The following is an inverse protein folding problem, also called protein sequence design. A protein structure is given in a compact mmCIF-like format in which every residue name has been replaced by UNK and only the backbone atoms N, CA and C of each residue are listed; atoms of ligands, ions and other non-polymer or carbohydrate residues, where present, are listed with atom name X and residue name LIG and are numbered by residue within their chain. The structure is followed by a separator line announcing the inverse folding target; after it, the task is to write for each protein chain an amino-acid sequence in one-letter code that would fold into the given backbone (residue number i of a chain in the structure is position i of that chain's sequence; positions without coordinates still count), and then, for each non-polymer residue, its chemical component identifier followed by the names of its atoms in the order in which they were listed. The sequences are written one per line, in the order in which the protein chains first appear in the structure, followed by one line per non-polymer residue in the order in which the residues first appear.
data_IF_247180586253
#
_entry.id   IF_247180586253
#
_cell.length_a   1.000
_cell.length_b   1.000
_cell.length_c   1.000
_cell.angle_alpha   90.00
_cell.angle_beta   90.00
_cell.angle_gamma   90.00
#
_symmetry.space_group_name_H-M   'P 1'
#
loop_
_entity.id
_entity.type
_entity.pdbx_description
1 polymer ?
#
# COMPACT_ATOMS: atom_id res chain seq x y z
N UNK A 1 0.62 15.04 -5.68
CA UNK A 1 0.12 13.74 -5.37
C UNK A 1 -1.16 13.98 -4.65
N UNK A 2 -2.13 12.78 -4.57
CA UNK A 2 -3.34 13.38 -3.47
C UNK A 2 -3.76 12.36 -2.78
N UNK A 3 -4.19 12.88 -1.57
CA UNK A 3 -5.11 12.19 -0.32
C UNK A 3 -6.06 11.93 -0.36
N UNK A 4 -6.89 10.59 0.16
CA UNK A 4 -8.19 10.60 0.52
C UNK A 4 -8.18 9.62 1.75
N UNK A 5 -9.51 9.73 2.43
CA UNK A 5 -9.69 9.32 3.83
C UNK A 5 -10.92 8.79 3.09
N UNK A 6 -11.23 7.81 4.35
CA UNK A 6 -12.35 7.07 4.57
C UNK A 6 -13.59 7.78 5.40
N UNK A 7 -14.38 8.09 4.76
CA UNK A 7 -15.58 9.27 5.59
C UNK A 7 -16.11 8.01 6.91
N UNK A 8 -16.96 8.82 7.25
CA UNK A 8 -17.56 8.86 8.94
C UNK A 8 -18.75 7.45 8.06
N UNK A 9 -19.39 7.06 8.64
CA UNK A 9 -20.32 5.63 8.14
C UNK A 9 -21.82 6.58 7.10
N UNK A 10 -22.00 7.98 8.21
CA UNK A 10 -23.03 8.71 7.45
C UNK A 10 -22.99 9.53 6.26
N UNK A 11 -21.73 9.76 6.24
CA UNK A 11 -21.26 10.26 4.80
C UNK A 11 -20.74 9.22 3.88
N UNK A 12 -19.90 7.99 4.16
CA UNK A 12 -20.57 7.19 3.07
C UNK A 12 -21.32 5.86 2.99
N UNK A 13 -22.80 6.02 3.80
CA UNK A 13 -23.74 5.66 3.75
C UNK A 13 -24.44 6.46 2.05
N UNK A 14 -24.56 7.81 2.16
CA UNK A 14 -24.68 8.90 1.80
C UNK A 14 -23.93 9.15 0.08
N UNK A 15 -22.51 8.63 0.17
CA UNK A 15 -21.79 8.43 -1.37
C UNK A 15 -22.55 7.01 -2.25
N UNK A 16 -22.78 5.92 -1.06
CA UNK A 16 -23.62 5.14 -1.93
C UNK A 16 -24.91 5.22 -2.81
N UNK A 17 -25.99 5.57 -1.65
CA UNK A 17 -27.20 6.11 -2.17
C UNK A 17 -27.24 7.25 -3.28
N UNK A 18 -26.22 8.01 -3.56
CA UNK A 18 -25.81 9.11 -4.77
C UNK A 18 -24.93 8.84 -5.80
N UNK A 19 -24.57 7.23 -5.53
CA UNK A 19 -23.55 6.67 -6.50
C UNK A 19 -22.26 7.53 -6.95
N UNK A 20 -21.68 8.20 -6.17
CA UNK A 20 -20.36 9.35 -5.75
C UNK A 20 -19.39 7.98 -5.35
N UNK A 21 -18.63 8.17 -6.13
CA UNK A 21 -17.05 7.11 -5.78
C UNK A 21 -16.59 8.31 -4.38
N UNK A 22 -15.73 7.38 -3.90
CA UNK A 22 -14.33 8.09 -2.93
C UNK A 22 -13.41 9.01 -3.65
N UNK A 23 -12.99 10.03 -3.67
CA UNK A 23 -12.73 11.24 -4.23
C UNK A 23 -11.05 12.12 -3.59
N UNK A 24 -10.24 12.20 -4.15
CA UNK A 24 -9.28 12.75 -3.71
C UNK A 24 -9.70 14.56 -2.80
N UNK A 25 -8.87 14.80 -2.09
CA UNK A 25 -9.45 16.02 -1.16
C UNK A 25 -8.94 17.38 -1.57
N UNK A 26 -7.94 17.00 -2.65
CA UNK A 26 -7.33 18.51 -3.18
C UNK A 26 -7.96 18.85 -4.23
N UNK A 27 -7.88 17.94 -5.34
CA UNK A 27 -8.64 18.17 -6.30
C UNK A 27 -9.80 17.16 -6.70
N UNK A 28 -10.71 16.36 -5.97
CA UNK A 28 -11.37 16.09 -5.86
C UNK A 28 -11.54 14.65 -6.86
N UNK A 29 -10.78 14.73 -7.30
CA UNK A 29 -10.05 12.94 -8.43
C UNK A 29 -11.06 12.02 -7.92
N UNK A 30 -12.32 11.25 -8.53
CA UNK A 30 -12.12 9.63 -7.99
C UNK A 30 -10.65 9.18 -7.95
N UNK A 31 -10.91 8.18 -7.02
CA UNK A 31 -9.60 7.11 -6.43
C UNK A 31 -9.57 6.39 -7.53
N UNK A 32 -10.95 5.75 -8.21
CA UNK A 32 -10.56 4.53 -9.11
C UNK A 32 -9.92 5.10 -10.46
N UNK A 33 -9.54 6.22 -10.81
CA UNK A 33 -8.80 7.07 -11.68
C UNK A 33 -7.97 7.67 -11.74
N UNK A 34 -7.01 7.23 -10.26
CA UNK A 34 -5.60 7.61 -10.27
C UNK A 34 -4.99 6.46 -11.04
N UNK A 35 -3.60 6.71 -11.04
CA UNK A 35 -3.05 5.39 -11.33
C UNK A 35 -2.03 4.38 -10.44
N UNK A 36 -2.25 4.92 -9.59
CA UNK A 36 -1.23 4.22 -8.09
C UNK A 36 -2.37 4.82 -6.99
N UNK A 37 -2.68 3.64 -5.92
CA UNK A 37 -3.26 3.85 -4.78
C UNK A 37 -2.24 3.39 -3.87
N UNK A 38 -2.04 4.12 -2.89
CA UNK A 38 -1.10 3.61 -1.66
C UNK A 38 -1.89 3.55 0.13
N UNK A 39 -2.10 2.53 0.12
CA UNK A 39 -2.91 2.06 1.34
C UNK A 39 -1.95 2.36 2.50
N UNK A 40 -1.99 3.00 3.59
CA UNK A 40 -1.38 2.38 5.16
C UNK A 40 -2.00 2.07 5.63
N UNK A 41 -0.65 0.84 5.76
CA UNK A 41 -1.38 -0.32 6.85
C UNK A 41 -0.82 -0.67 8.26
N UNK A 42 -1.33 0.46 9.14
CA UNK A 42 -0.51 0.25 10.54
C UNK A 42 -0.49 -0.47 11.30
N UNK A 43 -2.01 -1.03 11.52
CA UNK A 43 -1.92 -2.50 12.11
C UNK A 43 -3.22 -3.27 11.49
N UNK A 44 -3.50 -4.28 12.04
CA UNK A 44 -4.45 -5.43 11.18
C UNK A 44 -5.53 -4.78 11.72
N UNK A 45 -6.32 -4.12 12.16
CA UNK A 45 -7.34 -3.63 12.69
C UNK A 45 -7.94 -2.81 11.65
N UNK A 46 -7.09 -2.11 10.55
CA UNK A 46 -7.18 -1.67 9.54
C UNK A 46 -7.67 -2.27 8.26
N UNK A 47 -7.54 -4.28 8.16
CA UNK A 47 -7.89 -4.56 7.25
C UNK A 47 -9.39 -4.43 6.66
N UNK A 48 -10.63 -4.32 7.69
CA UNK A 48 -11.80 -4.07 7.23
C UNK A 48 -12.35 -2.66 6.60
N UNK A 49 -10.99 -1.59 6.97
CA UNK A 49 -11.45 -0.54 6.30
C UNK A 49 -10.79 -0.57 5.10
N UNK A 50 -10.01 -1.40 5.22
CA UNK A 50 -9.50 -0.92 3.55
C UNK A 50 -10.37 -1.69 2.33
N UNK A 51 -10.88 -2.76 2.96
CA UNK A 51 -12.54 -3.24 1.94
C UNK A 51 -13.47 -2.45 1.95
N UNK A 52 -13.53 -1.44 2.59
CA UNK A 52 -14.83 -0.61 3.03
C UNK A 52 -14.41 0.70 1.77
N UNK A 53 -12.99 1.32 2.01
CA UNK A 53 -12.33 2.30 0.93
C UNK A 53 -12.39 1.58 -0.61
N UNK A 54 -12.06 0.49 -1.16
CA UNK A 54 -12.47 0.17 -2.22
C UNK A 54 -13.71 -0.34 -2.58
N UNK A 55 -14.58 -0.15 -1.35
CA UNK A 55 -16.43 -0.10 -1.73
C UNK A 55 -16.39 1.37 -2.09
N UNK A 56 -16.43 1.94 -1.69
CA UNK A 56 -16.47 3.65 -1.78
C UNK A 56 -16.03 3.97 -2.96
N UNK A 57 -14.72 3.35 -3.27
CA UNK A 57 -13.70 4.31 -3.92
C UNK A 57 -14.51 2.86 -5.33
N UNK A 58 -15.59 2.32 -5.86
CA UNK A 58 -16.11 1.43 -6.66
C UNK A 58 -14.68 0.79 -7.33
N UNK A 59 -13.67 0.43 -6.74
CA UNK A 59 -12.71 -0.60 -6.62
C UNK A 59 -13.36 -2.29 -6.48
N UNK A 60 -12.91 -3.14 -7.36
CA UNK A 60 -12.99 -4.66 -7.07
C UNK A 60 -12.04 -4.87 -5.95
N UNK A 61 -12.95 -5.48 -5.18
CA UNK A 61 -11.55 -6.12 -3.42
C UNK A 61 -10.79 -6.67 -4.32
N UNK A 62 -10.83 -7.75 -5.17
CA UNK A 62 -9.59 -8.73 -5.20
C UNK A 62 -8.24 -8.47 -6.19
N UNK A 63 -7.86 -8.06 -5.97
CA UNK A 63 -6.31 -7.95 -7.16
C UNK A 63 -6.65 -8.84 -8.57
N UNK A 64 -7.21 -9.56 -8.53
CA UNK A 64 -7.52 -10.80 -9.81
C UNK A 64 -8.78 -10.03 -10.06
N UNK A 65 -9.41 -9.19 -9.53
CA UNK A 65 -10.53 -8.50 -10.93
C UNK A 65 -10.16 -7.32 -11.61
N UNK A 66 -9.65 -7.12 -10.82
CA UNK A 66 -8.69 -5.69 -11.23
C UNK A 66 -7.66 -6.37 -12.79
N UNK A 67 -8.16 -5.28 -13.75
CA UNK A 67 -7.35 -5.31 -15.08
C UNK A 67 -7.18 -3.71 -15.07
N UNK A 68 -6.37 -3.75 -16.42
CA UNK A 68 -5.55 -2.83 -16.75
C UNK A 68 -6.51 -1.31 -16.12
N UNK A 69 -7.33 -1.07 -16.46
CA UNK A 69 -8.46 -0.12 -16.22
C UNK A 69 -8.61 0.37 -15.04
N UNK A 70 -8.12 0.06 -13.51
CA UNK A 70 -8.14 0.17 -12.39
C UNK A 70 -6.58 0.40 -11.89
N UNK A 71 -6.67 1.11 -10.70
CA UNK A 71 -5.32 1.69 -10.26
C UNK A 71 -4.16 0.20 -9.43
N UNK A 72 -3.26 0.22 -9.68
CA UNK A 72 -2.37 -0.47 -8.78
C UNK A 72 -2.62 -0.20 -7.25
N UNK A 73 -2.57 -1.20 -6.64
CA UNK A 73 -3.09 -1.16 -5.07
C UNK A 73 -1.63 -1.42 -4.43
N UNK A 74 -1.40 -0.96 -3.50
CA UNK A 74 0.05 -0.92 -3.22
C UNK A 74 -0.18 -0.77 -1.45
N UNK A 75 0.10 -2.01 -0.73
CA UNK A 75 0.29 -1.47 0.62
C UNK A 75 1.51 -1.09 1.01
N UNK A 76 1.54 -0.42 2.15
CA UNK A 76 2.55 0.01 3.03
C UNK A 76 2.58 0.16 4.32
N UNK A 77 3.73 0.33 5.39
CA UNK A 77 3.56 0.34 6.66
C UNK A 77 3.79 -0.57 7.28
N UNK A 78 3.99 -0.93 9.07
CA UNK A 78 4.07 -1.60 9.72
C UNK A 78 3.48 -2.90 9.73
N UNK A 79 2.46 -2.95 9.44
CA UNK A 79 1.78 -4.68 8.98
C UNK A 79 2.26 -4.95 7.61
N UNK A 80 2.50 -4.66 6.77
CA UNK A 80 3.24 -5.42 5.45
C UNK A 80 4.10 -6.57 6.18
N UNK A 81 4.92 -6.67 7.43
CA UNK A 81 5.93 -7.63 7.45
C UNK A 81 5.04 -8.94 7.11
N UNK A 82 3.47 -8.77 7.77
CA UNK A 82 2.67 -10.03 7.71
C UNK A 82 1.91 -9.83 7.09
N UNK A 83 2.31 -9.73 5.01
CA UNK A 83 0.64 -9.33 3.97
C UNK A 83 -0.43 -10.48 3.77
N UNK A 84 0.23 -11.44 4.08
CA UNK A 84 -0.46 -12.52 3.70
C UNK A 84 -1.99 -12.92 4.05
N UNK A 85 -2.60 -12.50 5.50
CA UNK A 85 -3.91 -12.08 5.65
C UNK A 85 -4.78 -11.46 4.74
N UNK A 86 -4.54 -10.91 4.05
CA UNK A 86 -4.73 -9.29 3.19
C UNK A 86 -4.51 -9.84 1.32
N UNK A 87 -3.50 -10.56 1.22
CA UNK A 87 -2.60 -10.24 0.25
C UNK A 87 -3.84 -10.28 -1.08
N UNK A 88 -4.94 -11.05 -1.63
CA UNK A 88 -6.03 -11.00 -2.40
C UNK A 88 -5.62 -9.65 -2.75
N UNK A 89 -6.69 -8.53 -1.99
CA UNK A 89 -6.75 -7.24 -2.06
C UNK A 89 -5.53 -6.49 -2.16
N UNK A 90 -4.58 -7.05 -2.32
CA UNK A 90 -3.42 -5.88 -2.99
C UNK A 90 -2.78 -6.07 -4.52
N UNK A 91 -2.12 -5.22 -5.24
CA UNK A 91 -1.40 -5.80 -6.31
C UNK A 91 -0.45 -5.85 -5.77
N UNK A 92 0.63 -5.11 -5.04
CA UNK A 92 1.90 -5.17 -4.46
C UNK A 92 1.86 -4.75 -2.75
N UNK A 93 3.02 -5.15 -2.31
CA UNK A 93 2.93 -4.47 -0.62
C UNK A 93 4.53 -4.13 -0.89
N UNK A 94 4.97 -3.17 0.22
CA UNK A 94 6.13 -2.66 -0.14
C UNK A 94 6.78 -3.00 1.80
N UNK A 95 7.42 -3.92 1.89
CA UNK A 95 8.33 -4.07 3.30
C UNK A 95 9.15 -3.43 3.83
N UNK A 96 9.07 -2.79 4.68
CA UNK A 96 10.28 -1.78 5.10
C UNK A 96 10.47 -0.25 4.48
N UNK A 97 11.40 0.24 4.73
CA UNK A 97 11.53 1.94 4.68
C UNK A 97 10.98 2.41 3.18
N UNK A 98 10.02 3.46 2.91
CA UNK A 98 9.24 3.99 1.71
C UNK A 98 9.94 4.68 1.43
N UNK A 99 10.91 5.86 1.65
CA UNK A 99 11.37 6.75 1.35
C UNK A 99 12.21 7.09 -0.12
N UNK A 100 13.10 6.16 -0.10
CA UNK A 100 13.87 5.71 -1.64
C UNK A 100 12.51 4.50 -2.48
N UNK A 101 12.38 3.89 -2.27
CA UNK A 101 11.49 3.02 -2.59
C UNK A 101 10.00 3.49 -3.34
N UNK A 102 9.22 4.57 -2.60
CA UNK A 102 7.83 5.05 -3.42
C UNK A 102 8.46 5.70 -4.63
N UNK A 103 9.83 5.97 -4.89
CA UNK A 103 10.58 6.84 -5.89
C UNK A 103 10.85 6.23 -7.18
N UNK A 104 11.44 4.61 -6.73
CA UNK A 104 11.59 3.81 -7.95
C UNK A 104 10.25 3.25 -8.49
N UNK A 105 9.46 3.41 -7.20
CA UNK A 105 7.82 2.48 -8.07
C UNK A 105 7.04 3.54 -8.95
N UNK A 106 7.17 4.90 -8.52
CA UNK A 106 6.57 5.74 -8.97
C UNK A 106 7.02 6.30 -10.94
N UNK A 107 8.45 6.42 -10.66
CA UNK A 107 9.60 5.82 -11.92
C UNK A 107 9.10 4.77 -12.66
N UNK A 108 9.33 3.82 -12.20
CA UNK A 108 8.38 2.45 -13.12
C UNK A 108 7.12 3.20 -13.53
N UNK A 109 6.23 3.00 -12.78
CA UNK A 109 5.12 3.18 -13.30
C UNK A 109 4.62 4.24 -14.10
N UNK A 110 5.04 5.28 -14.09
CA UNK A 110 5.46 6.68 -15.28
C UNK A 110 6.18 6.33 -16.40
N UNK A 111 7.16 5.24 -16.16
CA UNK A 111 7.64 4.93 -17.25
C UNK A 111 6.74 4.18 -18.08
N UNK A 112 6.19 3.43 -17.70
CA UNK A 112 5.36 2.13 -18.05
C UNK A 112 3.95 2.54 -18.28
N UNK A 113 3.69 3.05 -18.39
CA UNK A 113 2.27 4.02 -18.14
C UNK A 113 1.58 3.39 -19.45
N UNK A 114 0.20 3.09 -19.81
CA UNK A 114 -0.29 2.56 -20.26
C UNK A 114 0.21 0.78 -20.97
N UNK A 115 0.86 0.53 -20.63
CA UNK A 115 1.54 -0.96 -20.66
C UNK A 115 0.56 -1.89 -19.59
N UNK A 116 0.82 -3.28 -19.84
CA UNK A 116 -0.08 -4.31 -18.91
C UNK A 116 0.11 -4.08 -17.61
N UNK A 117 -0.96 -4.59 -16.68
CA UNK A 117 -0.37 -4.25 -15.01
C UNK A 117 0.23 -5.80 -14.74
N UNK A 118 0.48 -6.51 -15.44
CA UNK A 118 1.07 -7.56 -15.27
C UNK A 118 3.24 -7.37 -15.59
N UNK A 119 3.03 -7.01 -16.39
CA UNK A 119 4.11 -6.43 -16.88
C UNK A 119 5.14 -4.60 -16.06
N UNK A 120 3.66 -4.57 -15.52
CA UNK A 120 4.33 -2.97 -14.57
C UNK A 120 4.78 -3.78 -13.03
N UNK A 121 3.79 -4.87 -12.80
CA UNK A 121 3.71 -5.64 -11.43
C UNK A 121 5.50 -6.49 -11.44
N UNK A 122 5.64 -7.03 -12.79
CA UNK A 122 7.06 -7.96 -13.13
C UNK A 122 7.92 -6.29 -12.97
N UNK A 123 8.06 -5.53 -13.26
CA UNK A 123 8.81 -4.98 -12.91
C UNK A 123 9.03 -4.09 -11.26
N UNK A 124 7.93 -4.07 -11.23
CA UNK A 124 8.19 -3.56 -9.59
C UNK A 124 8.38 -4.72 -8.82
N UNK A 125 8.24 -5.97 -8.72
CA UNK A 125 8.89 -6.81 -7.71
C UNK A 125 10.35 -6.61 -8.19
N UNK A 126 11.22 -6.08 -9.24
CA UNK A 126 12.54 -5.78 -8.93
C UNK A 126 13.21 -5.12 -8.00
N UNK A 127 12.06 -4.22 -7.29
CA UNK A 127 12.73 -3.13 -6.29
C UNK A 127 12.69 -3.98 -5.03
N UNK A 128 13.97 -3.80 -4.24
CA UNK A 128 14.00 -4.59 -3.17
C UNK A 128 12.75 -4.17 -1.95
N UNK A 129 12.47 -4.81 -1.34
CA UNK A 129 11.35 -4.41 -0.26
C UNK A 129 9.53 -4.66 -0.75
N UNK A 130 9.37 -4.70 -2.51
CA UNK A 130 8.36 -4.92 -3.18
C UNK A 130 7.97 -6.51 -2.98
N UNK A 131 6.74 -6.60 -2.26
CA UNK A 131 6.15 -8.25 -3.03
C UNK A 131 4.78 -7.48 -3.61
N UNK A 132 4.93 -8.69 -4.74
CA UNK A 132 3.93 -8.49 -5.42
C UNK A 132 2.92 -10.12 -5.18
N UNK A 133 2.26 -10.19 -4.69
CA UNK A 133 1.81 -11.85 -4.18
C UNK A 133 1.18 -12.77 -5.48
N UNK A 134 0.69 -11.96 -6.46
CA UNK A 134 0.22 -12.86 -7.15
C UNK A 134 1.40 -14.22 -8.39
N UNK A 135 2.47 -13.19 -7.72
CA UNK A 135 3.78 -14.09 -8.42
C UNK A 135 4.17 -15.05 -7.93
N UNK A 136 3.56 -15.20 -6.43
CA UNK A 136 4.07 -16.81 -5.66
C UNK A 136 2.59 -17.56 -5.22
N UNK A 137 3.04 -18.63 -5.09
CA UNK A 137 1.89 -19.92 -4.76
C UNK A 137 2.64 -20.10 -3.67
N UNK A 138 1.77 -20.36 -2.89
CA UNK A 138 1.62 -21.07 -1.30
C UNK A 138 0.87 -21.83 -0.89
N UNK A 139 1.91 -23.43 -0.54
CA UNK A 139 0.69 -24.45 -0.35
C UNK A 139 0.57 -24.63 1.24
N UNK A 140 -0.11 -25.12 1.50
CA UNK A 140 -0.35 -25.01 2.92
C UNK A 140 -0.31 -26.80 3.51
N UNK A 141 -0.05 -27.36 4.64
CA UNK A 141 -0.15 -28.30 4.78
C UNK A 141 -2.03 -28.83 5.62
N UNK A 142 -1.95 -29.70 5.84
CA UNK A 142 -3.43 -30.07 6.54
C UNK A 142 -3.32 -29.36 7.68
N UNK A 143 -2.65 -29.33 8.43
CA UNK A 143 -2.73 -28.30 9.69
C UNK A 143 -2.43 -26.90 9.56
N UNK A 144 -2.72 -26.47 9.03
CA UNK A 144 -2.44 -24.91 7.94
C UNK A 144 -1.38 -24.25 7.89
N UNK A 145 -0.54 -24.90 8.07
CA UNK A 145 1.20 -24.37 7.88
C UNK A 145 1.79 -24.42 6.88
N UNK A 146 2.55 -23.37 6.35
CA UNK A 146 3.38 -22.94 5.12
C UNK A 146 4.01 -24.34 5.20
N UNK A 147 3.81 -25.11 3.44
CA UNK A 147 4.16 -26.46 3.33
C UNK A 147 5.16 -26.10 2.46
N UNK A 148 5.28 -25.26 1.38
CA UNK A 148 6.09 -24.32 0.51
C UNK A 148 5.54 -23.40 -0.15
N UNK A 149 6.52 -22.59 -0.65
CA UNK A 149 6.70 -21.44 -1.32
C UNK A 149 7.32 -21.34 -2.76
N UNK A 150 6.84 -20.73 -3.70
CA UNK A 150 7.06 -21.62 -5.26
C UNK A 150 6.96 -20.19 -6.36
N UNK A 151 8.04 -19.72 -6.30
CA UNK A 151 7.87 -18.31 -7.39
C UNK A 151 7.63 -18.90 -8.44
N UNK A 152 6.61 -18.33 -9.37
CA UNK A 152 6.13 -18.43 -10.28
C UNK A 152 7.00 -17.61 -11.71
N UNK A 153 7.54 -17.11 -11.39
CA UNK A 153 8.58 -15.96 -12.21
C UNK A 153 9.95 -15.93 -11.72
N UNK A 154 11.00 -17.00 -12.27
CA UNK A 154 12.35 -17.27 -12.15
C UNK A 154 13.19 -15.64 -12.25
N UNK A 155 12.64 -15.05 -12.46
CA UNK A 155 13.37 -13.15 -12.36
C UNK A 155 13.30 -12.78 -11.21
N UNK A 156 12.10 -13.17 -10.90
CA UNK A 156 11.96 -12.70 -9.23
C UNK A 156 12.67 -13.68 -8.30
N UNK A 157 13.01 -13.09 -7.36
CA UNK A 157 13.67 -13.17 -5.37
C UNK A 157 12.66 -14.36 -4.92
N UNK A 158 13.06 -15.13 -4.37
CA UNK A 158 12.79 -16.43 -4.04
C UNK A 158 11.77 -15.96 -2.33
N UNK A 159 12.68 -14.98 -2.08
CA UNK A 159 12.55 -14.60 -0.83
C UNK A 159 12.57 -12.84 -0.83
N UNK A 160 11.37 -11.76 -0.01
CA UNK A 160 11.23 -11.01 -0.77
C UNK A 160 12.31 -9.95 0.44
N UNK A 161 13.25 -9.24 0.10
CA UNK A 161 13.88 -8.52 1.38
C UNK A 161 13.26 -7.29 2.03
N UNK A 162 13.21 -7.01 3.34
CA UNK A 162 12.58 -5.84 3.60
C UNK A 162 13.93 -4.86 3.30
N UNK A 163 13.41 -3.53 2.95
CA UNK A 163 13.98 -2.42 2.55
C UNK A 163 14.45 -1.96 4.10
N UNK A 164 16.21 -1.01 3.64
CA UNK A 164 16.23 -0.73 5.01
C UNK A 164 16.89 0.44 4.62
N UNK A 165 16.76 1.77 5.20
CA UNK A 165 17.36 3.05 4.97
C UNK A 165 19.40 2.88 5.72
N UNK A 166 20.04 2.98 4.93
CA UNK A 166 21.08 3.02 5.41
C UNK A 166 21.44 4.29 6.71
N UNK A 167 21.24 5.43 6.03
CA UNK A 167 20.74 6.57 6.98
C UNK A 167 19.99 7.64 6.93
N UNK A 168 19.01 7.38 8.13
CA UNK A 168 18.33 8.24 8.19
C UNK A 168 18.82 9.59 7.81
N UNK A 169 19.70 9.92 8.09
CA UNK A 169 19.87 11.90 7.96
C UNK A 169 19.89 12.38 6.33
N UNK A 170 19.98 11.16 5.88
CA UNK A 170 19.57 11.73 4.01
C UNK A 170 18.44 11.44 3.70
N UNK A 171 17.82 11.20 4.59
CA UNK A 171 16.08 11.13 3.62
C UNK A 171 15.87 12.71 4.00
N UNK A 172 14.71 13.02 2.83
CA UNK A 172 14.06 14.52 2.93
C UNK A 172 13.20 14.75 4.05
N UNK A 173 13.70 15.73 5.14
CA UNK A 173 12.70 15.89 6.25
C UNK A 173 11.85 17.01 5.54
N UNK A 174 10.53 17.04 6.01
CA UNK A 174 9.29 17.80 5.78
C UNK A 174 9.60 19.38 6.65
N UNK A 175 10.00 20.24 6.13
CA UNK A 175 10.42 21.30 6.53
C UNK A 175 9.53 22.25 6.62
N UNK A 176 8.31 22.26 5.93
CA UNK A 176 6.78 23.12 6.05
C UNK A 176 5.70 21.54 6.63
N UNK A 177 5.54 22.03 8.11
CA UNK A 177 5.03 21.20 8.95
C UNK A 177 3.24 21.67 8.64
N UNK A 178 2.33 20.77 8.08
CA UNK A 178 0.64 21.09 7.54
C UNK A 178 0.07 21.29 9.01
N UNK A 179 0.20 22.31 9.66
CA UNK A 179 -0.54 22.67 10.70
C UNK A 179 -1.91 22.65 10.94
N UNK A 180 -2.75 22.01 11.75
CA UNK A 180 -4.96 22.08 12.13
C UNK A 180 -4.82 23.73 12.21
N UNK A 181 -6.16 23.89 11.52
CA UNK A 181 -6.61 25.26 11.84
C UNK A 181 -8.01 25.19 12.97
N UNK A 182 -7.46 23.81 13.99
CA UNK A 182 -8.38 23.75 15.12
C UNK A 182 -7.48 23.08 16.13
N UNK A 183 -8.37 23.48 17.46
CA UNK A 183 -7.40 22.90 18.61
C UNK A 183 -7.53 21.12 18.41
N UNK A 184 -6.10 20.42 18.30
CA UNK A 184 -5.76 18.77 18.10
C UNK A 184 -5.31 18.02 19.46
N UNK A 185 -5.65 17.02 20.10
CA UNK A 185 -5.18 16.59 21.28
C UNK A 185 -3.68 16.07 21.28
N UNK A 186 -2.67 16.47 20.21
CA UNK A 186 -1.78 16.49 20.23
C UNK A 186 -1.04 17.43 19.55
N UNK A 187 -1.10 18.88 20.18
CA UNK A 187 -0.72 20.33 19.51
C UNK A 187 1.38 20.10 19.92
N UNK A 188 1.68 19.23 19.03
CA UNK A 188 3.26 18.86 19.59
C UNK A 188 3.96 18.93 17.88
N UNK A 189 5.49 19.17 17.92
CA UNK A 189 6.18 19.06 16.48
C UNK A 189 6.32 17.65 16.58
N UNK A 190 6.56 16.28 15.99
CA UNK A 190 7.16 14.76 16.14
C UNK A 190 8.27 15.23 15.31
N UNK A 191 9.08 14.75 15.97
CA UNK A 191 10.79 14.34 15.37
C UNK A 191 11.11 13.17 15.47
N UNK A 192 11.56 12.64 14.50
CA UNK A 192 11.95 11.40 14.35
C UNK A 192 13.11 11.14 14.63
N UNK A 193 13.74 10.66 15.54
CA UNK A 193 15.03 10.71 16.14
C UNK A 193 15.92 9.50 15.86
N UNK A 194 15.26 8.23 15.83
CA UNK A 194 15.87 6.94 15.40
C UNK A 194 14.42 5.64 14.76
N UNK A 195 14.79 4.75 14.15
CA UNK A 195 14.20 4.21 13.61
C UNK A 195 14.38 2.37 14.21
N UNK A 196 13.36 1.97 14.55
CA UNK A 196 13.58 0.52 15.57
C UNK A 196 13.38 0.74 17.05
N UNK A 197 13.92 -0.28 17.14
CA UNK A 197 13.94 -0.57 18.83
C UNK A 197 14.93 -2.19 19.16
N UNK A 198 15.85 -1.75 20.20
CA UNK A 198 16.61 -3.11 20.87
C UNK A 198 15.66 -4.18 21.31
N UNK A 199 14.37 -3.91 21.87
CA UNK A 199 13.31 -5.24 22.65
C UNK A 199 12.71 -6.11 21.62
N UNK A 200 13.18 -7.05 21.87
CA UNK A 200 12.45 -8.33 21.19
C UNK A 200 11.12 -8.94 21.56
N UNK A 201 10.24 -7.47 21.19
CA UNK A 201 9.01 -7.88 20.81
C UNK A 201 8.41 -9.22 19.90
N UNK A 202 7.59 -9.87 19.90
CA UNK A 202 6.78 -10.05 19.10
C UNK A 202 5.72 -9.76 18.69
#
# INVERSE_FOLDING_TARGET
AERAFVPWPDLGKLMKEKNIPLFSLENKIPVRSIDIVGLSLQTEMNYTNILYFLDLSQIPFRSSERGDGFPIIIGGGASTCNPEPIHDFFDAFLIGDGEEAIVEIIQIISAMKGQKKEDILSELAGIVGVYVPSFYHVDYSKDGVVSKLENKNKRIVPQVQRRWLQDLDRVPYPEKIIVPYINIVHDRIPLEISRGCTRGCR
#
